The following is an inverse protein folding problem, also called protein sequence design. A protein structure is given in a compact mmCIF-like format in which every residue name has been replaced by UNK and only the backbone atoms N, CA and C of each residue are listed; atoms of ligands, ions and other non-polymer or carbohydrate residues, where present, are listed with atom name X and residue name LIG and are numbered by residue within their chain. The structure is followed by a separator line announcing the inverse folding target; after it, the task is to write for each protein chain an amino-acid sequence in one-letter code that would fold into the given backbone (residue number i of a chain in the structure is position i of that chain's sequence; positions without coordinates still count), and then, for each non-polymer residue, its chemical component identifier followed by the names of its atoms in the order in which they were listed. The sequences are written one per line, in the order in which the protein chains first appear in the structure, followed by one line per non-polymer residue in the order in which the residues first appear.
data_IF_312255971374
#
_entry.id   IF_312255971374
#
_cell.length_a   1.000
_cell.length_b   1.000
_cell.length_c   1.000
_cell.angle_alpha   90.00
_cell.angle_beta   90.00
_cell.angle_gamma   90.00
#
_symmetry.space_group_name_H-M   'P 1'
#
loop_
_entity.id
_entity.type
_entity.pdbx_description
1 polymer ?
#
# COMPACT_ATOMS: atom_id res chain seq x y z
N UNK A 1 28.14 -19.07 -1.05
CA UNK A 1 26.78 -17.78 -1.04
C UNK A 1 26.00 -18.44 -2.00
N UNK A 2 25.29 -19.24 -2.69
CA UNK A 2 24.47 -19.19 -3.61
C UNK A 2 23.19 -19.51 -2.90
N UNK A 3 23.44 -20.72 -1.81
CA UNK A 3 21.88 -20.86 -1.29
C UNK A 3 21.57 -19.80 -0.57
N UNK A 4 22.77 -18.91 0.05
CA UNK A 4 21.73 -17.91 1.34
C UNK A 4 20.80 -16.89 -0.02
N UNK A 5 21.85 -16.79 -0.62
CA UNK A 5 21.17 -15.72 -1.89
C UNK A 5 19.86 -16.25 -2.64
N UNK A 6 19.60 -17.46 -2.44
CA UNK A 6 18.51 -18.01 -3.34
C UNK A 6 17.38 -17.86 -2.00
N UNK A 7 17.88 -18.60 -0.83
CA UNK A 7 16.46 -18.80 0.26
C UNK A 7 16.31 -17.00 0.67
N UNK A 8 17.10 -15.92 0.69
CA UNK A 8 16.79 -14.79 0.82
C UNK A 8 15.82 -14.14 -0.34
N UNK A 9 16.22 -14.82 -1.65
CA UNK A 9 15.55 -14.44 -2.98
C UNK A 9 13.89 -15.25 -3.23
N UNK A 10 13.72 -16.10 -2.34
CA UNK A 10 12.77 -17.12 -2.58
C UNK A 10 11.91 -16.45 -0.93
N UNK A 11 12.28 -16.11 0.20
CA UNK A 11 11.82 -15.34 0.80
C UNK A 11 11.35 -14.04 0.62
N UNK A 12 11.89 -13.07 -0.11
CA UNK A 12 11.64 -12.07 -0.74
C UNK A 12 10.04 -12.42 -1.37
N UNK A 13 10.49 -13.12 -2.68
CA UNK A 13 9.40 -13.19 -3.59
C UNK A 13 8.29 -13.87 -2.41
N UNK A 14 8.16 -15.06 -1.48
CA UNK A 14 6.81 -15.36 -0.80
C UNK A 14 6.43 -14.36 -0.03
N UNK A 15 7.07 -13.59 0.75
CA UNK A 15 6.67 -11.89 1.30
C UNK A 15 5.99 -11.56 -0.05
N UNK A 16 6.52 -11.47 -0.66
CA UNK A 16 5.62 -10.43 -1.85
C UNK A 16 4.02 -10.66 -2.18
N UNK A 17 3.94 -12.47 -2.50
CA UNK A 17 3.22 -13.13 -3.08
C UNK A 17 2.07 -13.14 -1.78
N UNK A 18 2.28 -13.14 -0.40
CA UNK A 18 1.67 -12.68 0.77
C UNK A 18 0.87 -11.70 0.55
N UNK A 19 1.99 -10.56 0.49
CA UNK A 19 1.78 -9.27 0.64
C UNK A 19 0.23 -9.06 -0.39
N UNK A 20 0.99 -9.42 -1.88
CA UNK A 20 0.04 -9.43 -2.97
C UNK A 20 -1.55 -9.94 -2.63
N UNK A 21 -2.34 -11.24 -1.61
CA UNK A 21 -3.18 -11.71 -1.53
C UNK A 21 -3.51 -11.56 -0.51
N UNK A 22 -2.85 -10.62 0.46
CA UNK A 22 -2.78 -10.41 1.89
C UNK A 22 -4.42 -10.05 2.02
N UNK A 23 -5.04 -8.95 1.58
CA UNK A 23 -6.14 -8.42 1.94
C UNK A 23 -7.32 -9.97 1.67
N UNK A 24 -7.15 -10.36 0.50
CA UNK A 24 -7.89 -11.50 -0.02
C UNK A 24 -7.82 -12.79 1.42
N UNK A 25 -6.40 -12.83 1.77
CA UNK A 25 -6.15 -14.03 2.83
C UNK A 25 -7.32 -13.29 4.16
N UNK A 26 -6.98 -12.25 4.40
CA UNK A 26 -7.52 -11.75 5.53
C UNK A 26 -9.18 -11.45 6.18
N UNK A 27 -9.60 -11.06 4.84
CA UNK A 27 -10.69 -11.16 3.97
C UNK A 27 -11.36 -13.06 4.24
N UNK A 28 -11.11 -13.68 3.52
CA UNK A 28 -11.23 -15.41 3.33
C UNK A 28 -11.47 -15.62 5.10
N UNK A 29 -10.25 -15.19 5.80
CA UNK A 29 -10.08 -16.13 7.28
C UNK A 29 -11.49 -15.22 8.03
N UNK A 30 -11.32 -14.03 7.66
CA UNK A 30 -12.64 -13.05 8.61
C UNK A 30 -13.78 -13.79 8.27
N UNK A 31 -14.01 -13.83 7.33
CA UNK A 31 -15.72 -14.42 7.11
C UNK A 31 -16.03 -15.82 7.62
N UNK A 32 -15.16 -16.41 7.37
CA UNK A 32 -15.02 -18.13 8.29
C UNK A 32 -15.17 -17.91 9.44
N UNK A 33 -14.10 -16.63 10.29
CA UNK A 33 -14.38 -16.57 11.87
C UNK A 33 -15.10 -16.15 12.50
N UNK A 34 -15.80 -15.21 11.25
CA UNK A 34 -17.73 -14.58 12.05
C UNK A 34 -18.61 -15.95 12.00
N UNK A 35 -18.75 -16.73 10.81
CA UNK A 35 -19.12 -18.06 10.79
C UNK A 35 -19.38 -19.06 12.11
N UNK A 36 -17.60 -19.08 12.26
CA UNK A 36 -17.30 -19.64 13.58
C UNK A 36 -17.56 -19.13 15.36
N UNK A 37 -17.75 -18.12 15.23
CA UNK A 37 -18.53 -17.21 16.20
C UNK A 37 -20.16 -17.62 16.17
N UNK A 38 -20.67 -17.05 14.86
CA UNK A 38 -22.35 -17.84 15.42
C UNK A 38 -22.83 -19.44 15.36
N UNK A 39 -21.18 -19.83 15.43
CA UNK A 39 -21.93 -21.29 15.87
C UNK A 39 -21.15 -21.41 17.11
N UNK A 40 -20.35 -20.96 17.99
CA UNK A 40 -19.32 -21.03 19.17
C UNK A 40 -20.94 -20.43 20.31
N UNK A 41 -21.58 -18.99 19.94
CA UNK A 41 -22.16 -18.24 20.04
C UNK A 41 -23.94 -19.20 20.25
N UNK A 42 -24.09 -19.55 19.43
CA UNK A 42 -25.28 -20.89 19.22
C UNK A 42 -25.30 -21.79 20.48
N UNK A 43 -23.68 -22.37 20.13
CA UNK A 43 -24.03 -23.42 21.25
C UNK A 43 -23.31 -23.13 22.71
N UNK A 44 -22.83 -21.96 23.12
CA UNK A 44 -22.94 -20.88 24.15
C UNK A 44 -24.30 -20.81 25.21
N UNK A 45 -25.45 -20.48 23.74
CA UNK A 45 -26.60 -20.13 24.38
C UNK A 45 -27.19 -21.29 24.78
N UNK A 46 -27.26 -22.59 24.23
CA UNK A 46 -27.55 -23.92 24.72
C UNK A 46 -27.30 -24.43 26.01
N UNK A 47 -26.79 -23.42 26.30
CA UNK A 47 -25.77 -23.53 27.57
C UNK A 47 -26.24 -22.88 28.69
N UNK A 48 -26.82 -21.74 28.59
CA UNK A 48 -27.33 -20.79 29.30
C UNK A 48 -28.02 -21.04 30.55
N UNK A 49 -28.95 -22.06 30.05
CA UNK A 49 -30.05 -22.50 30.70
C UNK A 49 -29.95 -23.46 32.09
N UNK A 50 -28.57 -24.38 31.93
CA UNK A 50 -28.34 -24.89 32.84
C UNK A 50 -27.17 -23.96 34.11
N UNK A 51 -26.59 -23.19 33.50
CA UNK A 51 -26.06 -21.79 34.06
C UNK A 51 -26.82 -21.36 35.49
N UNK A 52 -28.02 -20.86 34.41
CA UNK A 52 -29.11 -19.41 35.30
C UNK A 52 -30.25 -20.76 36.54
N UNK A 53 -30.24 -21.99 36.08
CA UNK A 53 -30.77 -22.74 36.65
C UNK A 53 -30.16 -23.33 37.88
N UNK A 54 -28.99 -23.82 38.02
CA UNK A 54 -27.94 -23.70 39.17
C UNK A 54 -27.63 -22.37 39.63
N UNK A 55 -27.90 -21.13 38.88
CA UNK A 55 -27.98 -19.82 40.37
C UNK A 55 -29.37 -19.46 40.46
N UNK A 56 -30.36 -20.08 40.20
CA UNK A 56 -31.75 -19.92 41.48
C UNK A 56 -31.95 -20.97 41.92
N UNK A 57 -31.03 -22.32 42.02
CA UNK A 57 -31.08 -23.57 42.75
C UNK A 57 -30.11 -22.71 43.70
N UNK A 58 -29.12 -22.01 43.95
CA UNK A 58 -28.61 -21.44 44.83
C UNK A 58 -28.82 -20.64 45.15
N UNK A 59 -29.90 -19.71 44.72
CA UNK A 59 -30.46 -18.40 45.36
C UNK A 59 -31.64 -19.30 46.59
N UNK A 60 -32.14 -20.02 46.28
CA UNK A 60 -33.53 -20.46 46.83
C UNK A 60 -32.69 -21.86 47.80
N UNK A 61 -31.45 -21.72 47.87
CA UNK A 61 -30.97 -22.26 49.07
C UNK A 61 -30.24 -21.27 50.04
N UNK A 62 -30.22 -19.91 49.36
CA UNK A 62 -29.58 -19.10 50.15
C UNK A 62 -30.58 -18.23 51.23
N UNK A 63 -32.12 -18.00 50.04
CA UNK A 63 -33.51 -17.78 51.02
C UNK A 63 -33.97 -18.99 52.15
N UNK A 64 -33.45 -19.75 51.50
CA UNK A 64 -33.91 -21.39 52.67
C UNK A 64 -32.99 -21.10 54.23
N UNK A 65 -32.15 -20.72 53.73
CA UNK A 65 -31.48 -20.71 55.33
C UNK A 65 -31.99 -18.88 55.89
N UNK A 66 -31.79 -18.22 55.30
CA UNK A 66 -32.18 -16.95 55.81
C UNK A 66 -33.56 -16.94 56.21
N UNK A 67 -34.65 -17.85 55.70
CA UNK A 67 -35.69 -17.78 56.40
C UNK A 67 -35.91 -19.32 57.27
N UNK A 68 -34.70 -19.47 57.73
CA UNK A 68 -34.86 -20.65 58.69
C UNK A 68 -35.17 -22.21 58.42
N UNK A 69 -35.44 -22.38 57.04
CA UNK A 69 -35.99 -23.40 56.75
C UNK A 69 -34.91 -24.52 56.50
N UNK A 70 -33.61 -24.20 56.30
CA UNK A 70 -32.54 -24.72 56.15
C UNK A 70 -31.33 -24.78 57.18
N UNK A 71 -30.83 -25.81 58.21
CA UNK A 71 -29.90 -25.62 58.75
C UNK A 71 -28.60 -24.74 58.74
N UNK A 72 -28.14 -24.40 59.46
CA UNK A 72 -26.56 -23.35 59.47
C UNK A 72 -25.50 -24.70 60.02
N UNK A 73 -24.76 -24.64 60.09
CA UNK A 73 -23.50 -25.51 60.81
C UNK A 73 -23.68 -25.01 62.33
N UNK A 74 -23.81 -26.28 63.05
CA UNK A 74 -23.28 -25.58 64.75
C UNK A 74 -22.67 -24.72 65.52
N UNK A 75 -23.54 -23.44 65.75
CA UNK A 75 -22.74 -22.42 66.54
C UNK A 75 -22.13 -21.04 65.34
N UNK A 76 -22.88 -21.10 64.38
CA UNK A 76 -22.80 -20.10 63.37
C UNK A 76 -24.22 -19.04 63.28
N UNK A 77 -24.15 -18.09 63.04
CA UNK A 77 -24.92 -17.07 62.84
C UNK A 77 -25.09 -16.78 61.62
N UNK A 78 -26.32 -16.33 60.76
CA UNK A 78 -26.64 -15.93 59.51
C UNK A 78 -27.23 -15.00 59.44
N UNK A 79 -26.28 -13.48 58.98
CA UNK A 79 -27.11 -12.14 59.64
C UNK A 79 -28.17 -11.43 58.34
N UNK A 80 -28.42 -10.20 58.39
CA UNK A 80 -29.19 -9.55 57.10
C UNK A 80 -27.67 -9.33 56.12
N UNK A 81 -26.05 -9.39 56.27
CA UNK A 81 -25.55 -8.78 55.94
C UNK A 81 -24.82 -9.82 54.83
N UNK A 82 -25.13 -10.98 55.56
CA UNK A 82 -24.09 -12.24 54.88
C UNK A 82 -25.77 -12.68 54.12
N UNK A 83 -26.40 -12.38 54.23
CA UNK A 83 -28.13 -12.91 53.20
C UNK A 83 -27.62 -11.90 52.07
N UNK A 84 -27.29 -10.68 51.97
CA UNK A 84 -27.34 -9.86 50.88
C UNK A 84 -25.94 -9.88 49.73
N UNK A 85 -24.97 -9.76 51.20
CA UNK A 85 -23.64 -10.40 50.39
C UNK A 85 -23.62 -11.65 49.43
N UNK A 86 -24.25 -12.82 49.72
CA UNK A 86 -24.48 -14.27 49.18
C UNK A 86 -25.29 -14.15 48.25
N UNK A 87 -26.36 -13.63 48.05
CA UNK A 87 -27.42 -12.97 47.11
C UNK A 87 -26.52 -12.53 45.87
N UNK A 88 -25.99 -11.09 45.95
CA UNK A 88 -25.01 -10.13 45.37
C UNK A 88 -23.78 -11.02 44.97
N UNK A 89 -22.93 -12.03 45.60
CA UNK A 89 -22.04 -13.11 45.11
C UNK A 89 -22.43 -14.05 44.22
N UNK A 90 -23.25 -14.49 44.52
CA UNK A 90 -24.10 -15.72 43.41
C UNK A 90 -24.51 -14.87 42.16
N UNK A 91 -25.10 -13.88 41.90
CA UNK A 91 -25.39 -13.15 40.78
C UNK A 91 -24.28 -12.88 40.04
N UNK A 92 -23.32 -12.43 40.67
CA UNK A 92 -21.78 -12.39 39.98
C UNK A 92 -21.28 -13.25 40.15
N UNK A 93 -20.99 -14.31 40.42
CA UNK A 93 -20.86 -15.87 40.09
C UNK A 93 -21.42 -16.67 39.22
N UNK A 94 -23.06 -16.07 38.32
CA UNK A 94 -23.75 -16.75 37.40
C UNK A 94 -23.61 -15.57 36.51
N UNK A 95 -23.57 -14.47 36.28
CA UNK A 95 -22.84 -13.53 35.10
C UNK A 95 -21.21 -13.99 35.12
N UNK A 96 -20.51 -14.24 35.76
CA UNK A 96 -18.88 -14.67 35.19
C UNK A 96 -18.60 -15.80 34.78
N UNK A 97 -19.47 -17.11 35.04
CA UNK A 97 -19.99 -17.98 34.08
C UNK A 97 -20.35 -17.82 33.09
N UNK A 98 -21.68 -16.97 32.40
CA UNK A 98 -22.00 -17.06 31.53
C UNK A 98 -21.03 -16.42 30.33
N UNK A 99 -20.32 -15.35 31.72
CA UNK A 99 -18.98 -14.37 30.28
C UNK A 99 -18.32 -15.68 29.86
N UNK A 100 -17.94 -16.09 30.83
CA UNK A 100 -16.76 -17.07 30.20
C UNK A 100 -17.43 -18.64 29.25
N UNK A 101 -18.35 -18.64 29.40
CA UNK A 101 -19.12 -19.17 28.18
C UNK A 101 -18.92 -18.73 26.97
N UNK A 102 -19.09 -17.28 26.92
CA UNK A 102 -19.11 -16.42 25.40
C UNK A 102 -17.86 -16.38 25.34
N UNK A 103 -17.19 -16.31 26.14
CA UNK A 103 -15.53 -15.66 25.90
C UNK A 103 -15.13 -16.54 24.59
N UNK A 104 -15.23 -17.80 24.13
CA UNK A 104 -14.21 -18.10 22.97
C UNK A 104 -15.07 -17.42 21.70
N UNK A 105 -16.60 -17.11 21.58
CA UNK A 105 -17.11 -16.65 20.65
C UNK A 105 -17.13 -15.08 20.25
N UNK A 106 -16.85 -14.17 21.32
CA UNK A 106 -16.36 -12.86 21.95
C UNK A 106 -15.03 -12.64 21.13
N UNK A 107 -13.84 -13.44 21.83
CA UNK A 107 -12.85 -13.67 20.96
C UNK A 107 -12.39 -13.69 19.21
N UNK A 108 -13.57 -14.89 18.87
CA UNK A 108 -13.18 -15.36 17.27
C UNK A 108 -14.00 -14.41 16.60
N UNK A 109 -14.82 -13.48 17.12
CA UNK A 109 -15.87 -12.57 16.54
C UNK A 109 -14.98 -11.11 16.41
N UNK A 110 -14.18 -10.77 17.71
CA UNK A 110 -13.13 -9.65 17.55
C UNK A 110 -12.47 -10.27 16.68
N UNK A 111 -11.48 -10.64 16.12
CA UNK A 111 -10.34 -11.80 15.45
C UNK A 111 -10.97 -11.45 14.03
N UNK A 112 -11.71 -11.91 14.23
CA UNK A 112 -12.93 -12.12 12.67
C UNK A 112 -12.89 -10.08 12.15
N UNK A 113 -13.39 -9.38 12.70
CA UNK A 113 -13.69 -8.11 12.58
C UNK A 113 -12.67 -7.20 12.62
N UNK A 114 -11.65 -7.63 13.13
CA UNK A 114 -10.25 -7.28 12.68
C UNK A 114 -9.70 -7.53 11.39
N UNK A 115 -9.90 -9.01 11.00
CA UNK A 115 -9.67 -9.67 10.07
C UNK A 115 -9.82 -8.64 8.56
N UNK A 116 -11.15 -8.77 8.93
CA UNK A 116 -12.08 -7.83 7.45
C UNK A 116 -11.32 -6.58 7.81
N UNK A 117 -11.29 -5.52 8.68
CA UNK A 117 -11.42 -4.31 8.52
C UNK A 117 -10.13 -4.13 8.20
N UNK A 118 -8.57 -4.77 8.90
CA UNK A 118 -7.14 -4.91 8.37
C UNK A 118 -7.26 -5.05 6.83
N UNK A 119 -8.02 -6.26 6.28
CA UNK A 119 -8.34 -6.55 4.37
C UNK A 119 -8.62 -5.18 3.84
N UNK A 120 -9.76 -4.71 4.57
CA UNK A 120 -10.31 -2.77 4.11
C UNK A 120 -9.27 -2.29 3.60
N UNK A 121 -8.52 -1.90 4.83
CA UNK A 121 -7.30 -0.73 4.46
C UNK A 121 -6.09 -1.35 3.88
N UNK A 122 -6.07 -2.12 3.96
CA UNK A 122 -4.96 -2.45 3.01
C UNK A 122 -5.43 -2.14 1.66
N UNK A 123 -6.40 -2.40 1.19
CA UNK A 123 -7.29 -2.73 0.17
C UNK A 123 -7.50 -1.35 -0.55
N UNK A 124 -8.19 -0.44 0.58
CA UNK A 124 -8.26 1.56 0.20
C UNK A 124 -6.85 1.73 0.31
N UNK A 125 -5.64 1.61 0.67
CA UNK A 125 -4.48 2.22 0.59
C UNK A 125 -3.85 1.79 -0.84
N UNK A 126 -3.88 0.79 -0.97
CA UNK A 126 -3.95 0.29 -2.63
C UNK A 126 -4.55 0.98 -3.88
N UNK A 127 -5.76 0.90 -3.67
CA UNK A 127 -6.76 1.68 -4.41
C UNK A 127 -6.55 3.39 -4.47
N UNK A 128 -6.42 3.89 -3.70
CA UNK A 128 -6.12 5.52 -3.68
C UNK A 128 -4.93 5.38 -4.27
N UNK A 129 -3.56 4.61 -3.95
CA UNK A 129 -2.40 4.95 -4.52
C UNK A 129 -2.76 4.61 -6.35
N UNK A 130 -3.29 3.66 -7.11
CA UNK A 130 -3.34 3.50 -7.95
C UNK A 130 -4.35 4.44 -8.52
N UNK A 131 -5.18 4.97 -7.78
CA UNK A 131 -6.14 6.11 -8.54
C UNK A 131 -5.42 7.53 -8.60
N UNK A 132 -4.01 7.66 -7.49
CA UNK A 132 -3.22 8.93 -7.73
C UNK A 132 -2.32 8.85 -8.86
N UNK A 133 -1.88 7.80 -9.09
CA UNK A 133 -0.93 7.15 -10.01
C UNK A 133 -1.58 7.19 -11.34
N UNK A 134 -2.66 6.95 -11.50
CA UNK A 134 -3.92 7.38 -12.97
C UNK A 134 -4.34 8.87 -13.29
N UNK A 135 -4.42 9.36 -11.90
CA UNK A 135 -4.53 10.38 -12.02
C UNK A 135 -3.19 11.47 -12.30
N UNK A 136 -2.11 11.35 -12.03
CA UNK A 136 -0.98 11.34 -12.50
C UNK A 136 -0.58 11.41 -13.77
N UNK A 137 -1.18 10.22 -14.35
CA UNK A 137 -0.76 9.90 -15.57
C UNK A 137 -1.27 10.42 -16.52
N UNK A 138 -2.56 11.14 -16.52
CA UNK A 138 -3.83 11.61 -16.79
C UNK A 138 -3.07 12.92 -17.37
N UNK A 139 -2.81 13.59 -16.04
CA UNK A 139 -2.01 14.93 -16.29
C UNK A 139 -0.75 15.38 -16.99
N UNK A 140 -0.05 13.94 -16.89
CA UNK A 140 0.96 13.94 -18.29
C UNK A 140 0.51 13.75 -19.14
N UNK A 141 0.14 13.38 -19.70
CA UNK A 141 -0.46 13.01 -21.07
C UNK A 141 -1.34 14.03 -21.38
N UNK A 142 -1.88 14.55 -20.38
CA UNK A 142 -2.10 16.41 -20.84
C UNK A 142 -1.24 17.26 -20.97
N UNK A 143 -0.56 17.78 -20.27
CA UNK A 143 0.43 18.41 -20.35
C UNK A 143 1.49 17.83 -21.85
N UNK A 144 1.22 16.98 -22.28
CA UNK A 144 1.69 16.56 -22.98
C UNK A 144 1.23 16.61 -24.46
N UNK A 145 -0.06 16.47 -24.66
CA UNK A 145 -1.09 16.95 -25.64
C UNK A 145 -0.99 18.64 -25.80
N UNK A 146 -1.04 19.32 -24.34
CA UNK A 146 -0.82 20.90 -24.55
C UNK A 146 0.38 21.03 -25.47
N UNK A 147 1.55 20.84 -25.15
CA UNK A 147 2.75 21.13 -26.03
C UNK A 147 2.62 20.53 -27.32
N UNK A 148 2.78 19.56 -27.87
CA UNK A 148 1.86 18.99 -29.50
C UNK A 148 1.04 20.00 -29.83
N UNK A 149 -0.47 20.23 -28.92
CA UNK A 149 -0.99 21.34 -29.48
C UNK A 149 -0.26 23.00 -30.25
N UNK A 150 0.86 23.35 -28.90
CA UNK A 150 1.39 24.56 -28.85
C UNK A 150 2.15 24.37 -29.91
N UNK A 151 3.27 23.56 -30.03
CA UNK A 151 4.18 23.63 -31.46
C UNK A 151 3.61 22.88 -32.46
N UNK A 152 2.60 22.17 -33.00
CA UNK A 152 2.00 21.38 -34.17
C UNK A 152 0.67 22.23 -34.48
N UNK A 153 0.09 23.13 -33.56
CA UNK A 153 -1.40 22.88 -33.79
C UNK A 153 -2.52 22.34 -33.02
N UNK A 154 -3.35 22.72 -32.66
CA UNK A 154 -4.64 22.05 -32.61
C UNK A 154 -5.01 20.64 -33.34
N UNK A 155 -5.29 20.80 -34.68
CA UNK A 155 -5.83 19.80 -35.06
C UNK A 155 -4.54 18.81 -35.62
N UNK A 156 -3.43 19.39 -35.94
CA UNK A 156 -2.10 18.12 -35.70
C UNK A 156 -2.26 17.03 -34.46
N UNK A 157 -2.52 18.14 -33.16
CA UNK A 157 -2.34 17.20 -31.84
C UNK A 157 -3.43 15.94 -31.62
N UNK A 158 -4.95 16.77 -31.94
CA UNK A 158 -6.01 15.68 -32.31
C UNK A 158 -6.03 14.52 -33.29
N UNK A 159 -4.95 14.83 -34.05
CA UNK A 159 -5.25 13.91 -35.38
C UNK A 159 -4.01 13.20 -34.44
N UNK A 160 -3.32 13.23 -34.46
CA UNK A 160 -2.33 12.41 -33.47
C UNK A 160 -2.45 11.59 -32.33
N UNK A 161 -3.34 12.07 -31.56
CA UNK A 161 -3.87 11.61 -30.35
C UNK A 161 -4.83 10.53 -31.22
N UNK A 162 -5.65 10.43 -31.59
CA UNK A 162 -6.89 10.16 -32.96
C UNK A 162 -6.27 8.94 -33.51
N UNK A 163 -4.69 9.13 -33.99
CA UNK A 163 -4.85 7.93 -34.76
C UNK A 163 -4.60 8.47 -36.68
N UNK A 164 -5.25 9.24 -36.40
CA UNK A 164 -5.43 9.91 -37.79
C UNK A 164 -4.00 10.16 -38.72
N UNK A 165 -4.37 9.44 -39.73
CA UNK A 165 -3.35 9.70 -40.89
C UNK A 165 -3.54 11.57 -41.80
N UNK A 166 -3.10 12.46 -41.31
CA UNK A 166 -2.77 13.90 -41.91
C UNK A 166 -2.25 13.91 -43.78
N UNK A 167 -3.90 13.86 -44.16
CA UNK A 167 -3.21 14.34 -45.83
C UNK A 167 -3.12 15.60 -46.22
N UNK A 168 -0.99 15.62 -46.43
CA UNK A 168 -0.95 16.59 -46.82
C UNK A 168 -1.74 17.16 -48.10
N UNK A 169 -2.44 18.34 -48.65
CA UNK A 169 -3.15 18.64 -49.88
C UNK A 169 -2.43 20.05 -50.22
N UNK A 170 -1.43 19.81 -51.22
CA UNK A 170 -0.66 20.98 -51.82
C UNK A 170 -1.89 21.77 -52.56
N UNK A 171 -2.63 22.71 -52.50
CA UNK A 171 -3.51 23.30 -53.66
C UNK A 171 -2.82 24.67 -53.40
N UNK A 172 -2.35 24.77 -55.11
CA UNK A 172 -1.65 25.42 -55.73
C UNK A 172 -3.03 26.83 -55.66
N UNK A 173 -3.17 27.75 -55.43
CA UNK A 173 -4.13 29.04 -55.69
C UNK A 173 -3.41 30.54 -55.74
N UNK A 174 -3.41 31.11 -57.32
CA UNK A 174 -2.78 32.13 -57.61
C UNK A 174 -1.85 33.01 -56.74
N UNK A 175 -0.52 32.89 -57.10
CA UNK A 175 0.19 33.88 -57.26
C UNK A 175 0.77 34.97 -56.04
N UNK A 176 0.07 34.80 -54.71
CA UNK A 176 0.77 34.84 -53.63
C UNK A 176 0.23 33.74 -52.34
N UNK A 177 1.55 33.33 -52.33
CA UNK A 177 1.16 32.08 -51.28
C UNK A 177 1.13 32.50 -49.65
N UNK A 178 0.29 31.98 -49.62
CA UNK A 178 -0.06 32.15 -47.79
C UNK A 178 0.45 30.82 -47.59
N UNK A 179 1.32 30.04 -47.02
CA UNK A 179 1.58 29.03 -46.50
C UNK A 179 0.98 28.88 -45.00
N UNK A 180 -0.23 28.13 -44.92
CA UNK A 180 -0.31 27.39 -44.16
C UNK A 180 -0.07 25.86 -43.73
N UNK A 181 1.15 25.44 -43.37
CA UNK A 181 1.64 24.59 -43.80
C UNK A 181 1.48 23.64 -42.29
N UNK A 182 0.20 22.68 -42.42
CA UNK A 182 0.48 21.67 -41.05
C UNK A 182 1.13 20.62 -41.44
N UNK A 183 3.09 21.31 -41.21
CA UNK A 183 3.94 20.17 -41.36
C UNK A 183 3.70 19.01 -40.03
N UNK A 184 3.69 17.75 -39.79
CA UNK A 184 3.90 16.94 -39.28
C UNK A 184 5.49 16.93 -39.19
N UNK A 185 6.66 17.49 -38.37
CA UNK A 185 7.78 17.56 -38.55
C UNK A 185 8.27 16.30 -38.85
N UNK A 186 9.42 16.28 -39.58
CA UNK A 186 10.03 15.13 -39.75
C UNK A 186 10.86 14.32 -38.60
N UNK A 187 11.58 15.19 -37.71
CA UNK A 187 11.79 14.67 -36.48
C UNK A 187 10.11 15.19 -35.42
N UNK A 188 10.13 13.89 -35.40
CA UNK A 188 8.80 13.83 -34.05
C UNK A 188 9.04 15.17 -32.70
N UNK A 189 7.79 15.31 -32.28
CA UNK A 189 8.13 16.26 -31.19
C UNK A 189 9.19 15.63 -30.18
N UNK A 190 10.08 16.32 -29.55
CA UNK A 190 11.10 15.85 -29.01
C UNK A 190 10.79 15.99 -26.98
N UNK A 191 10.30 14.75 -26.62
CA UNK A 191 9.66 14.06 -25.69
C UNK A 191 10.58 13.90 -25.01
N UNK A 192 12.36 14.29 -25.09
CA UNK A 192 12.69 13.44 -24.39
C UNK A 192 13.40 14.23 -23.34
N UNK A 193 13.20 15.09 -23.13
CA UNK A 193 12.80 16.60 -21.83
C UNK A 193 12.02 16.38 -20.88
N UNK A 194 11.16 15.58 -21.47
CA UNK A 194 9.83 14.92 -19.97
C UNK A 194 10.11 14.77 -18.99
N UNK A 195 10.50 14.94 -17.82
CA UNK A 195 10.59 14.09 -16.43
C UNK A 195 9.58 13.60 -16.67
N UNK A 196 9.57 12.03 -16.30
CA UNK A 196 8.44 11.28 -15.47
C UNK A 196 7.91 11.15 -14.53
N UNK A 197 6.51 10.90 -13.96
CA UNK A 197 5.67 11.08 -12.99
C UNK A 197 6.50 10.83 -11.62
N UNK A 198 7.34 9.97 -11.53
CA UNK A 198 8.77 9.65 -10.76
C UNK A 198 9.34 10.70 -10.93
N UNK A 199 9.87 11.54 -11.37
CA UNK A 199 11.34 12.26 -11.59
C UNK A 199 10.89 12.79 -10.32
N UNK A 200 12.49 13.38 -9.27
CA UNK A 200 12.62 14.18 -8.38
C UNK A 200 13.82 14.62 -8.76
N UNK A 201 13.41 16.17 -8.11
CA UNK A 201 14.97 17.31 -8.64
C UNK A 201 15.83 16.84 -7.28
N UNK A 202 17.49 16.62 -7.24
CA UNK A 202 18.19 16.61 -6.25
C UNK A 202 18.91 17.91 -5.96
N UNK A 203 18.39 18.64 -4.86
CA UNK A 203 18.97 20.42 -4.92
C UNK A 203 19.05 20.38 -3.42
N UNK A 204 19.17 21.65 -3.55
CA UNK A 204 19.83 22.24 -1.64
C UNK A 204 18.42 21.99 -0.74
N UNK A 205 17.20 21.45 -1.29
CA UNK A 205 16.34 21.47 -0.82
C UNK A 205 16.20 19.99 0.03
N UNK A 206 16.75 19.02 -0.62
CA UNK A 206 16.87 17.98 -0.13
C UNK A 206 18.47 17.74 1.40
N UNK A 207 17.83 16.80 2.55
CA UNK A 207 18.93 16.75 3.18
C UNK A 207 19.99 16.32 3.04
N UNK A 208 20.36 15.48 2.67
CA UNK A 208 21.15 14.45 1.82
C UNK A 208 21.98 15.46 0.25
N UNK A 209 21.42 16.65 0.25
CA UNK A 209 22.48 17.21 -0.94
C UNK A 209 23.65 18.41 -0.23
N UNK A 210 24.41 18.35 -0.77
CA UNK A 210 26.14 19.16 -0.47
C UNK A 210 26.09 20.24 -1.42
N UNK A 211 26.89 21.18 -1.47
CA UNK A 211 27.69 22.27 -2.36
C UNK A 211 28.71 21.48 -2.97
N UNK A 212 29.22 20.35 -2.78
CA UNK A 212 30.10 19.77 -3.79
C UNK A 212 29.24 18.61 -5.25
N UNK A 213 29.36 18.76 -5.85
CA UNK A 213 28.75 17.91 -6.99
C UNK A 213 29.42 16.58 -7.37
N UNK A 214 30.66 16.42 -6.56
CA UNK A 214 31.02 15.16 -6.53
C UNK A 214 30.60 14.56 -5.56
N UNK A 215 30.38 15.20 -4.04
CA UNK A 215 29.94 14.44 -3.06
C UNK A 215 28.37 13.96 -3.49
N UNK A 216 27.34 14.59 -3.93
CA UNK A 216 26.29 14.48 -4.15
C UNK A 216 26.47 13.23 -5.52
N UNK A 217 26.78 13.94 -6.39
CA UNK A 217 27.55 12.48 -7.59
C UNK A 217 27.77 11.18 -6.62
N UNK A 218 28.45 10.87 -5.77
CA UNK A 218 29.04 9.90 -5.22
C UNK A 218 28.16 9.29 -4.49
N UNK A 219 27.45 10.08 -3.91
CA UNK A 219 26.29 9.57 -2.73
C UNK A 219 24.92 8.77 -3.93
N UNK A 220 24.41 9.45 -4.65
CA UNK A 220 23.45 9.00 -5.84
C UNK A 220 24.01 7.70 -6.42
N UNK A 221 25.15 7.55 -6.80
CA UNK A 221 26.08 6.58 -7.32
C UNK A 221 25.43 5.32 -6.74
N UNK A 222 26.40 5.42 -5.28
CA UNK A 222 26.36 4.68 -3.94
C UNK A 222 24.88 4.24 -3.55
N UNK A 223 23.68 4.87 -3.72
CA UNK A 223 22.67 4.67 -3.37
C UNK A 223 22.12 3.67 -4.25
N UNK A 224 21.87 4.17 -5.70
CA UNK A 224 22.00 3.28 -6.90
C UNK A 224 22.40 1.91 -7.16
N UNK A 225 23.57 1.86 -6.73
CA UNK A 225 24.45 0.90 -7.01
C UNK A 225 24.14 -0.29 -5.61
N UNK A 226 23.47 0.16 -3.92
CA UNK A 226 23.19 -0.30 -3.35
C UNK A 226 21.34 -0.89 -3.62
N UNK A 227 20.58 -0.20 -4.29
CA UNK A 227 19.43 -1.05 -4.71
C UNK A 227 19.57 -2.01 -5.75
N UNK A 228 20.49 -1.58 -7.02
CA UNK A 228 20.71 -3.12 -7.62
C UNK A 228 20.95 -4.16 -6.64
N UNK A 229 21.98 -4.27 -5.60
CA UNK A 229 22.22 -5.09 -5.27
C UNK A 229 20.69 -5.67 -4.28
N UNK A 230 20.78 -5.11 -3.69
CA UNK A 230 19.24 -5.18 -3.04
C UNK A 230 18.18 -5.94 -4.11
N UNK A 231 18.00 -5.65 -5.09
CA UNK A 231 17.22 -5.72 -5.97
C UNK A 231 17.25 -7.55 -6.19
N UNK A 232 18.49 -7.47 -6.57
CA UNK A 232 18.93 -8.80 -6.90
C UNK A 232 18.78 -9.97 -5.47
N UNK A 233 19.10 -9.34 -4.55
CA UNK A 233 19.37 -9.79 -3.19
C UNK A 233 17.66 -10.74 -2.71
N UNK A 234 16.65 -9.28 -2.82
CA UNK A 234 15.03 -9.49 -2.35
C UNK A 234 14.64 -9.90 -3.34
N UNK A 235 15.30 -9.42 -4.91
CA UNK A 235 13.99 -10.03 -5.91
C UNK A 235 13.50 -8.63 -6.63
N UNK A 236 13.13 -7.62 -5.60
CA UNK A 236 12.12 -6.59 -5.94
C UNK A 236 12.41 -5.26 -5.03
N UNK A 237 12.51 -4.06 -5.07
CA UNK A 237 12.15 -2.98 -4.65
C UNK A 237 11.18 -1.86 -4.51
N UNK A 238 10.60 -1.66 -3.74
CA UNK A 238 9.74 -0.08 -3.46
C UNK A 238 9.90 1.25 -4.29
N UNK A 239 9.35 2.24 -5.22
CA UNK A 239 9.93 3.37 -5.46
C UNK A 239 10.21 4.35 -4.21
N UNK A 240 9.24 3.89 -3.49
CA UNK A 240 9.41 4.75 -1.99
C UNK A 240 10.37 4.16 -1.25
N UNK A 241 11.02 2.84 -1.21
CA UNK A 241 12.38 3.02 -0.08
C UNK A 241 13.38 3.60 -1.04
N UNK A 242 13.67 4.15 -2.25
CA UNK A 242 14.78 4.75 -3.12
C UNK A 242 14.03 5.70 -2.57
N UNK A 243 13.18 6.78 -2.57
CA UNK A 243 13.09 7.95 -2.30
C UNK A 243 13.04 8.41 -0.69
N UNK A 244 13.16 7.51 0.63
CA UNK A 244 13.17 7.90 1.75
C UNK A 244 14.82 7.74 1.94
N UNK A 245 15.13 7.03 1.16
CA UNK A 245 16.88 6.47 1.21
C UNK A 245 17.44 7.65 0.40
N UNK A 246 17.03 8.17 -0.26
CA UNK A 246 17.52 9.68 -1.17
C UNK A 246 17.54 10.94 -0.40
N UNK A 247 16.20 11.02 0.47
CA UNK A 247 15.42 12.23 1.16
C UNK A 247 14.24 12.66 0.90
N UNK A 248 13.71 11.84 0.15
CA UNK A 248 12.60 12.23 -0.73
C UNK A 248 11.14 11.85 0.33
N UNK A 249 10.17 12.90 -0.15
CA UNK A 249 9.04 12.34 0.39
C UNK A 249 8.52 10.86 -0.43
N UNK A 250 7.80 9.91 0.72
CA UNK A 250 7.02 9.05 -0.21
C UNK A 250 5.68 9.46 -0.54
N UNK A 251 5.42 8.81 -1.83
CA UNK A 251 4.59 8.96 -2.19
C UNK A 251 3.27 7.97 -2.69
N UNK A 252 1.72 7.88 -2.83
CA UNK A 252 1.47 7.37 -2.61
C UNK A 252 1.42 6.03 -4.42
N UNK A 253 1.88 6.57 -5.18
CA UNK A 253 2.53 6.03 -6.55
C UNK A 253 3.74 5.12 -5.80
N UNK A 254 4.29 5.41 -5.40
CA UNK A 254 5.66 4.69 -4.99
C UNK A 254 5.48 3.72 -3.79
N UNK A 255 4.38 3.55 -3.48
CA UNK A 255 3.87 2.65 -2.94
C UNK A 255 3.49 1.21 -2.71
N UNK A 256 3.48 1.11 -4.39
CA UNK A 256 2.71 0.30 -5.11
C UNK A 256 3.82 0.09 -6.82
N UNK A 257 4.22 0.97 -6.97
CA UNK A 257 5.33 1.17 -8.39
C UNK A 257 6.83 0.66 -7.57
N UNK A 258 7.62 -0.04 -8.27
CA UNK A 258 8.90 -0.51 -8.31
C UNK A 258 9.72 -0.95 -9.37
N UNK A 259 10.75 -2.02 -8.66
CA UNK A 259 11.34 -2.71 -9.88
C UNK A 259 11.23 -4.27 -9.01
N UNK A 260 10.93 -5.30 -10.12
CA UNK A 260 10.91 -6.81 -10.26
C UNK A 260 12.25 -7.67 -10.41
N UNK A 261 12.92 -8.08 -10.09
CA UNK A 261 14.43 -8.65 -10.89
C UNK A 261 13.57 -10.05 -11.27
N UNK A 262 14.20 -10.20 -12.38
CA UNK A 262 13.72 -11.47 -13.40
C UNK A 262 11.93 -11.71 -13.42
N UNK A 263 11.73 -10.45 -14.24
CA UNK A 263 9.83 -10.97 -14.41
C UNK A 263 10.46 -10.48 -16.19
N UNK A 264 9.53 -10.78 -17.09
CA UNK A 264 9.23 -10.75 -18.18
C UNK A 264 9.29 -9.63 -18.97
N UNK A 265 9.02 -8.37 -18.05
CA UNK A 265 8.65 -7.17 -18.42
C UNK A 265 9.63 -5.88 -17.95
N UNK A 266 10.44 -6.35 -16.62
CA UNK A 266 10.91 -5.74 -16.01
C UNK A 266 12.66 -5.29 -16.69
N UNK A 267 12.99 -4.35 -16.22
CA UNK A 267 14.71 -3.80 -16.72
C UNK A 267 15.36 -4.40 -16.29
N UNK A 268 15.19 -5.43 -14.96
CA UNK A 268 16.18 -5.95 -14.26
C UNK A 268 17.74 -5.28 -13.75
N UNK A 269 17.51 -4.14 -13.74
CA UNK A 269 18.46 -3.19 -12.85
C UNK A 269 17.63 -1.68 -12.68
N UNK A 270 18.00 -0.79 -11.54
CA UNK A 270 17.75 0.63 -11.11
C UNK A 270 18.90 1.40 -12.25
N UNK A 271 17.82 2.12 -12.38
CA UNK A 271 18.69 3.58 -12.91
C UNK A 271 18.11 4.81 -12.39
N UNK A 272 18.65 5.84 -11.99
CA UNK A 272 18.00 7.02 -11.35
C UNK A 272 18.49 8.29 -12.81
N UNK A 273 19.04 7.86 -13.62
CA UNK A 273 18.73 8.34 -15.05
C UNK A 273 19.93 9.71 -14.77
N UNK A 274 20.95 9.45 -14.53
CA UNK A 274 21.79 10.04 -13.98
C UNK A 274 22.75 9.99 -15.28
N UNK A 275 23.03 9.49 -16.17
CA UNK A 275 24.09 9.45 -17.08
C UNK A 275 23.63 9.58 -17.97
N UNK A 276 22.18 9.40 -18.45
CA UNK A 276 21.44 9.45 -19.82
C UNK A 276 21.46 11.32 -19.92
N UNK A 277 22.33 11.58 -21.02
CA UNK A 277 22.81 12.88 -20.79
C UNK A 277 22.70 13.24 -22.49
N UNK A 278 21.86 12.27 -23.04
CA UNK A 278 21.36 12.52 -24.58
C UNK A 278 20.04 13.16 -24.01
N UNK A 279 19.47 13.14 -23.29
CA UNK A 279 18.07 14.11 -22.62
C UNK A 279 18.18 15.16 -22.61
N UNK A 280 19.24 15.50 -21.42
CA UNK A 280 19.52 16.31 -20.77
C UNK A 280 20.35 17.70 -20.68
N UNK A 281 20.73 18.65 -21.11
CA UNK A 281 22.35 19.58 -20.75
C UNK A 281 22.65 19.15 -19.03
N UNK A 282 21.51 19.40 -18.31
CA UNK A 282 22.20 19.96 -17.10
C UNK A 282 22.96 18.97 -16.64
N UNK A 283 22.28 17.52 -16.50
CA UNK A 283 23.15 16.03 -16.46
C UNK A 283 24.57 16.04 -16.75
N UNK A 284 24.67 16.77 -17.81
CA UNK A 284 26.13 16.77 -18.27
C UNK A 284 26.69 17.54 -17.72
N UNK A 285 26.45 18.56 -16.84
CA UNK A 285 26.82 19.47 -15.87
C UNK A 285 26.91 18.79 -14.60
N UNK A 286 26.09 18.00 -14.58
CA UNK A 286 26.05 17.66 -13.15
C UNK A 286 27.04 16.01 -13.02
N UNK A 287 27.75 15.31 -14.16
CA UNK A 287 28.70 14.77 -14.69
C UNK A 287 29.92 15.22 -14.66
N UNK A 288 29.94 16.53 -14.62
CA UNK A 288 31.35 17.27 -15.14
C UNK A 288 32.02 18.18 -13.99
N UNK A 289 30.84 17.71 -12.78
CA UNK A 289 30.99 18.55 -11.56
C UNK A 289 30.87 19.80 -11.46
N UNK A 290 30.15 20.56 -12.67
CA UNK A 290 29.94 22.03 -12.98
C UNK A 290 28.71 22.23 -11.84
N UNK A 291 27.17 21.54 -11.73
CA UNK A 291 26.40 21.55 -11.47
C UNK A 291 26.33 20.98 -10.06
N UNK A 292 25.70 20.98 -8.97
CA UNK A 292 25.73 20.26 -8.37
C UNK A 292 24.43 19.52 -7.89
N UNK A 293 23.17 20.48 -8.57
CA UNK A 293 21.64 19.54 -8.39
C UNK A 293 21.47 18.67 -9.90
N UNK A 294 20.70 17.93 -9.39
CA UNK A 294 20.05 17.15 -11.02
C UNK A 294 18.75 16.35 -10.75
N UNK A 295 17.95 16.31 -11.93
CA UNK A 295 16.87 15.58 -11.97
C UNK A 295 17.13 14.34 -12.02
N UNK A 296 16.90 13.54 -11.33
CA UNK A 296 16.56 11.99 -11.16
C UNK A 296 15.04 11.63 -11.93
N UNK A 297 15.57 10.50 -13.24
CA UNK A 297 14.38 10.18 -13.96
C UNK A 297 14.58 8.50 -13.21
N UNK A 298 13.67 8.20 -12.71
CA UNK A 298 13.46 6.42 -12.51
C UNK A 298 12.80 5.83 -13.38
N UNK A 299 13.99 4.52 -14.23
CA UNK A 299 13.26 3.48 -14.53
C UNK A 299 12.08 2.66 -13.96
N UNK A 300 10.92 3.37 -13.77
CA UNK A 300 10.23 2.50 -12.79
C UNK A 300 9.16 1.26 -13.81
N UNK A 301 10.27 0.08 -13.37
CA UNK A 301 8.71 -1.45 -14.12
C UNK A 301 7.37 -0.88 -14.13
N UNK A 302 6.86 -0.54 -12.99
CA UNK A 302 5.37 -0.39 -13.59
C UNK A 302 4.97 -1.13 -11.73
N UNK A 303 3.54 -0.97 -11.65
CA UNK A 303 2.90 -1.91 -10.49
C UNK A 303 3.43 -3.09 -9.90
N UNK A 304 3.99 -3.05 -8.58
CA UNK A 304 4.62 -4.14 -8.36
C UNK A 304 3.77 -5.54 -8.38
N UNK A 305 2.52 -5.67 -8.49
CA UNK A 305 1.74 -6.54 -8.71
C UNK A 305 1.25 -7.25 -9.72
N UNK A 306 1.38 -6.59 -10.55
CA UNK A 306 1.27 -7.47 -12.04
C UNK A 306 2.47 -7.58 -12.59
N UNK A 307 4.05 -7.27 -11.77
CA UNK A 307 4.97 -8.00 -12.38
C UNK A 307 5.48 -9.26 -11.69
N UNK A 308 4.50 -9.84 -10.48
CA UNK A 308 4.68 -11.54 -10.25
C UNK A 308 3.83 -11.87 -10.55
#
# INVERSE_FOLDING_TARGET
MSILNNVTKFAGRAGLVISKHSPTILTTVGVAGFIGTAVLASQATLKVGDILDEGKDIESKIKGVHEGKLKIKPGETYSEEDYKKDLILNRVQTALKIGKLYAPAILVGIASTACVLGAHHILSKRNAALVATASMLTESISKYRERVAKELGEEVEDALYHGIELKTEKKKVNKKTVEETTVAPENGVDTSNMPSIYARIFDEYNPNWSKSPEENRYFLQCAQSMFNDQLKAKGHVFLNDVYETLGFDKTPAGQVVGWVYNSDNGDNFIDFGIFDTASNPVRTRFINSEQPSVLLDFNVDGVMYDLI
#
